data_IF_115260708319
#
_entry.id   IF_115260708319
#
_cell.length_a   1.000
_cell.length_b   1.000
_cell.length_c   1.000
_cell.angle_alpha   90.00
_cell.angle_beta   90.00
_cell.angle_gamma   90.00
#
_symmetry.space_group_name_H-M   'P 1'
#
loop_
_entity.id
_entity.type
_entity.pdbx_description
1 polymer ?
#
# COMPACT_ATOMS: atom_id res chain seq x y z
N UNK A 1 -8.73 -10.90 13.17
CA UNK A 1 -9.80 -10.05 13.30
C UNK A 1 -8.89 -8.33 14.17
N UNK A 2 -8.01 -8.35 15.19
CA UNK A 2 -7.56 -7.37 15.99
C UNK A 2 -6.73 -6.48 14.94
N UNK A 3 -6.05 -6.97 14.39
CA UNK A 3 -4.72 -6.55 13.46
C UNK A 3 -5.91 -5.57 12.20
N UNK A 4 -6.88 -5.84 11.68
CA UNK A 4 -7.95 -5.11 10.64
C UNK A 4 -8.13 -3.97 11.72
N UNK A 5 -8.74 -4.26 12.96
CA UNK A 5 -9.42 -3.05 13.82
C UNK A 5 -8.60 -2.01 14.00
N UNK A 6 -7.05 -2.65 14.80
CA UNK A 6 -6.02 -1.29 14.49
C UNK A 6 -5.85 -0.21 12.65
N UNK A 7 -5.86 -0.95 11.79
CA UNK A 7 -5.96 -0.45 10.38
C UNK A 7 -7.10 0.04 10.15
N UNK A 8 -7.99 -0.10 10.65
CA UNK A 8 -9.07 0.50 10.65
C UNK A 8 -9.50 1.85 11.44
N UNK A 9 -9.04 1.51 12.71
CA UNK A 9 -9.38 2.33 14.00
C UNK A 9 -8.32 3.92 13.43
N UNK A 10 -7.50 3.50 13.41
CA UNK A 10 -6.07 4.86 13.65
C UNK A 10 -6.60 5.79 12.36
N UNK A 11 -6.59 5.56 11.19
CA UNK A 11 -7.02 6.26 10.11
C UNK A 11 -8.70 7.35 10.45
N UNK A 12 -9.30 6.26 10.84
CA UNK A 12 -10.51 6.58 11.66
C UNK A 12 -10.66 8.00 12.57
N UNK A 13 -9.80 8.28 13.49
CA UNK A 13 -9.21 8.93 14.28
C UNK A 13 -8.62 10.05 13.46
N UNK A 14 -8.04 9.86 12.44
CA UNK A 14 -7.58 11.27 11.69
C UNK A 14 -8.68 12.03 10.56
N UNK A 15 -9.46 11.01 9.90
CA UNK A 15 -10.44 11.15 9.19
C UNK A 15 -11.55 11.82 10.04
N UNK A 16 -11.94 11.47 11.34
CA UNK A 16 -12.96 12.38 12.00
C UNK A 16 -12.53 13.81 12.71
N UNK A 17 -10.90 13.84 12.78
CA UNK A 17 -10.11 14.87 13.07
C UNK A 17 -9.83 14.96 14.87
N UNK A 18 -10.36 13.71 15.23
CA UNK A 18 -9.77 13.90 16.54
C UNK A 18 -8.52 13.59 16.49
N UNK A 19 -7.11 13.42 15.55
CA UNK A 19 -5.96 13.30 15.26
C UNK A 19 -5.98 14.00 14.31
N UNK A 20 -4.48 14.83 14.32
CA UNK A 20 -4.25 15.85 13.45
C UNK A 20 -3.73 15.10 12.26
N UNK A 21 -3.92 15.92 11.42
CA UNK A 21 -3.28 14.98 9.59
C UNK A 21 -1.60 15.01 9.75
N UNK A 22 -1.22 15.65 10.29
CA UNK A 22 0.09 15.97 10.19
C UNK A 22 0.70 14.72 11.41
N UNK A 23 0.07 13.51 11.51
CA UNK A 23 0.39 12.78 12.57
C UNK A 23 0.49 11.51 11.41
N UNK A 24 0.04 11.60 9.91
CA UNK A 24 -0.31 10.53 9.39
C UNK A 24 0.57 9.46 9.05
N UNK A 25 1.94 10.46 8.51
CA UNK A 25 3.20 9.47 8.71
C UNK A 25 3.82 9.07 10.11
N UNK A 26 3.72 9.03 11.04
CA UNK A 26 4.19 8.88 12.36
C UNK A 26 2.85 7.64 12.88
N UNK A 27 1.68 7.58 12.43
CA UNK A 27 0.82 6.62 12.90
C UNK A 27 1.12 5.37 11.96
N UNK A 28 1.70 5.96 10.06
CA UNK A 28 1.89 4.16 9.87
C UNK A 28 3.50 3.76 10.34
N UNK A 29 4.00 4.32 10.36
CA UNK A 29 5.51 4.26 11.32
C UNK A 29 5.23 3.25 12.57
N UNK A 30 4.11 3.90 12.79
CA UNK A 30 4.11 2.83 14.53
C UNK A 30 3.38 1.35 14.17
N UNK A 31 2.14 1.54 13.49
CA UNK A 31 1.25 0.03 12.91
C UNK A 31 2.57 -0.40 12.45
N UNK A 32 3.65 0.00 11.39
CA UNK A 32 4.53 -0.61 10.76
C UNK A 32 5.45 -1.47 11.75
N UNK A 33 5.84 -0.76 12.55
CA UNK A 33 6.94 -1.40 13.85
C UNK A 33 5.92 -2.03 14.58
N UNK A 34 4.79 -2.01 14.85
CA UNK A 34 4.10 -3.18 15.46
C UNK A 34 4.08 -4.20 14.83
N UNK A 35 3.32 -4.34 13.65
CA UNK A 35 3.45 -5.38 13.01
C UNK A 35 4.81 -6.14 12.90
N UNK A 36 5.61 -5.55 12.40
CA UNK A 36 7.10 -6.17 12.37
C UNK A 36 7.75 -6.61 14.10
N UNK A 37 7.20 -5.97 15.03
CA UNK A 37 7.58 -6.30 16.29
C UNK A 37 6.35 -7.46 16.45
N UNK A 38 5.19 -8.14 15.82
CA UNK A 38 4.24 -8.96 16.27
C UNK A 38 4.78 -10.12 15.22
N UNK A 39 5.38 -9.86 13.59
CA UNK A 39 6.20 -10.80 12.91
C UNK A 39 6.91 -11.57 13.60
N UNK A 40 8.16 -10.93 14.18
CA UNK A 40 9.12 -11.19 14.56
C UNK A 40 8.83 -12.28 15.69
N UNK A 41 8.07 -11.92 17.21
CA UNK A 41 7.23 -12.56 17.61
C UNK A 41 6.03 -13.88 17.79
N UNK A 42 5.46 -13.53 16.97
CA UNK A 42 5.11 -14.91 16.37
C UNK A 42 5.82 -15.77 15.61
N UNK A 43 7.09 -15.67 15.44
CA UNK A 43 8.16 -16.59 14.26
C UNK A 43 7.43 -16.69 12.84
N UNK A 44 6.95 -15.09 12.26
CA UNK A 44 6.99 -15.49 10.61
C UNK A 44 8.30 -15.63 10.02
N UNK A 45 8.38 -16.28 9.52
CA UNK A 45 9.64 -16.29 8.22
C UNK A 45 9.76 -15.50 6.80
N UNK A 46 10.73 -14.97 6.82
CA UNK A 46 11.47 -13.96 5.36
C UNK A 46 10.36 -15.14 4.52
N UNK A 47 10.13 -15.95 4.31
CA UNK A 47 9.55 -16.74 3.45
C UNK A 47 8.30 -16.57 2.85
N UNK A 48 7.58 -16.42 4.10
CA UNK A 48 5.92 -15.97 4.58
C UNK A 48 5.66 -14.96 4.38
N UNK A 49 6.67 -13.82 4.69
CA UNK A 49 6.04 -12.18 4.59
C UNK A 49 6.73 -12.14 3.10
N UNK A 50 7.06 -13.14 2.13
CA UNK A 50 7.51 -12.58 0.64
C UNK A 50 8.71 -12.13 0.58
N UNK A 51 9.36 -12.24 1.78
CA UNK A 51 10.94 -11.50 1.57
C UNK A 51 11.64 -12.00 0.77
N UNK A 52 11.62 -12.97 -0.38
CA UNK A 52 12.17 -13.63 -1.37
C UNK A 52 12.74 -12.77 -2.77
N UNK A 53 14.19 -13.31 -2.66
CA UNK A 53 14.69 -12.17 -4.07
C UNK A 53 14.87 -13.47 -5.02
N UNK A 54 14.94 -14.45 -5.28
CA UNK A 54 14.80 -15.71 -6.30
C UNK A 54 13.78 -15.47 -7.72
N UNK A 55 12.44 -14.77 -7.40
CA UNK A 55 11.51 -14.59 -8.48
C UNK A 55 11.47 -12.97 -8.90
N UNK A 56 11.89 -11.99 -8.28
CA UNK A 56 12.00 -11.03 -8.34
C UNK A 56 11.62 -10.30 -9.73
N UNK A 57 12.41 -10.75 -10.92
CA UNK A 57 11.92 -10.52 -12.43
C UNK A 57 11.11 -11.26 -12.69
N UNK A 58 10.50 -11.87 -12.64
CA UNK A 58 9.18 -12.65 -12.73
C UNK A 58 7.85 -11.93 -12.00
N UNK A 59 8.18 -11.05 -10.75
CA UNK A 59 7.00 -10.65 -10.20
C UNK A 59 7.06 -9.44 -11.00
N UNK A 60 8.42 -8.37 -10.91
CA UNK A 60 8.51 -7.16 -12.04
C UNK A 60 7.51 -7.56 -12.64
N UNK A 61 7.44 -7.91 -13.96
CA UNK A 61 7.03 -8.45 -15.26
C UNK A 61 5.84 -8.46 -14.99
N UNK A 62 4.96 -9.02 -14.30
CA UNK A 62 3.81 -9.48 -13.70
C UNK A 62 2.90 -7.84 -13.34
N UNK A 63 4.04 -6.72 -12.93
CA UNK A 63 3.63 -5.37 -12.66
C UNK A 63 3.56 -4.82 -13.69
N UNK A 64 4.19 -4.99 -15.00
CA UNK A 64 4.08 -4.19 -16.21
C UNK A 64 2.57 -3.41 -16.45
N UNK A 65 1.94 -3.91 -16.88
CA UNK A 65 0.60 -3.50 -17.44
C UNK A 65 -0.01 -2.52 -16.12
N UNK A 66 -0.19 -2.82 -15.10
CA UNK A 66 -0.29 -2.15 -14.40
C UNK A 66 0.47 -0.85 -14.16
N UNK A 67 1.71 -0.76 -14.15
CA UNK A 67 2.51 0.19 -13.77
C UNK A 67 2.32 1.25 -15.49
N UNK A 68 2.02 0.39 -16.54
CA UNK A 68 1.85 1.95 -18.00
C UNK A 68 0.29 1.67 -17.94
N UNK A 69 -0.95 1.04 -17.35
CA UNK A 69 -2.07 1.54 -17.21
C UNK A 69 -2.06 2.86 -16.20
N UNK A 70 -1.55 2.77 -15.33
CA UNK A 70 -1.39 4.02 -14.07
C UNK A 70 -0.84 5.09 -14.95
N UNK A 71 0.63 5.15 -15.44
CA UNK A 71 0.72 5.98 -16.07
C UNK A 71 0.89 6.87 -17.38
N UNK A 72 0.33 5.92 -18.10
CA UNK A 72 -0.95 6.56 -18.98
C UNK A 72 -2.24 6.98 -18.34
N UNK A 73 -2.82 6.82 -17.35
CA UNK A 73 -4.63 7.54 -16.64
C UNK A 73 -3.60 8.68 -15.91
N UNK A 74 -2.32 8.75 -15.10
CA UNK A 74 -1.70 9.61 -14.84
C UNK A 74 -1.45 10.99 -15.88
N UNK A 75 -0.61 10.31 -17.44
CA UNK A 75 -0.89 11.49 -17.47
C UNK A 75 -1.63 12.32 -18.66
N UNK A 76 -2.94 11.47 -18.75
CA UNK A 76 -4.00 12.03 -18.91
C UNK A 76 -4.96 12.65 -17.94
N UNK A 77 -4.76 12.58 -16.50
CA UNK A 77 -5.56 12.90 -15.52
C UNK A 77 -5.32 14.78 -15.36
N UNK A 78 -4.43 15.31 -15.97
CA UNK A 78 -4.61 16.47 -15.59
C UNK A 78 -5.32 17.62 -16.74
N UNK A 79 -5.58 16.55 -18.15
CA UNK A 79 -6.25 17.28 -19.08
C UNK A 79 -8.17 17.02 -18.82
N UNK A 80 -8.26 16.18 -18.01
CA UNK A 80 -9.13 16.18 -17.53
C UNK A 80 -9.99 16.36 -15.66
N UNK A 81 -8.85 17.41 -15.28
CA UNK A 81 -9.07 18.30 -14.70
C UNK A 81 -9.20 17.42 -13.38
N UNK A 82 -8.61 16.15 -13.54
CA UNK A 82 -8.41 15.31 -12.03
C UNK A 82 -7.53 15.61 -11.14
N UNK A 83 -6.33 16.43 -11.88
CA UNK A 83 -4.98 16.76 -11.11
C UNK A 83 -5.37 17.83 -10.70
N UNK A 84 -5.33 18.43 -9.02
CA UNK A 84 -5.18 19.32 -8.57
C UNK A 84 -3.66 19.72 -8.30
N UNK A 85 -3.18 21.45 -8.57
CA UNK A 85 -2.10 21.64 -8.51
C UNK A 85 -1.64 22.02 -7.14
N UNK A 86 -1.63 20.46 -5.76
CA UNK A 86 -0.96 20.61 -5.02
C UNK A 86 0.50 21.19 -4.47
N UNK A 87 0.91 21.56 -3.87
CA UNK A 87 2.13 22.56 -3.52
C UNK A 87 2.64 21.24 -3.66
N UNK A 88 4.04 21.11 -4.62
CA UNK A 88 5.13 19.98 -4.86
C UNK A 88 5.65 19.93 -3.45
N UNK A 89 5.78 18.33 -2.48
CA UNK A 89 6.32 17.92 -1.48
C UNK A 89 8.08 18.18 -2.05
N UNK A 90 8.80 18.24 -0.34
CA UNK A 90 10.41 18.39 -0.80
C UNK A 90 10.96 17.54 -1.35
N UNK A 91 11.70 17.83 -1.91
CA UNK A 91 12.65 16.41 -2.30
C UNK A 91 12.47 15.36 -1.27
N UNK A 92 13.38 15.74 -0.16
CA UNK A 92 13.16 14.62 0.90
C UNK A 92 12.10 13.50 1.43
N UNK A 93 11.03 14.21 0.90
CA UNK A 93 9.64 13.68 1.09
C UNK A 93 9.74 12.25 0.15
N UNK A 94 9.86 12.51 -1.17
CA UNK A 94 10.20 11.24 -2.30
C UNK A 94 10.97 10.26 -1.81
N UNK A 95 12.21 10.37 -1.32
CA UNK A 95 12.98 9.40 -0.88
C UNK A 95 12.41 8.73 0.56
N UNK A 96 11.89 9.74 1.58
CA UNK A 96 11.05 8.84 2.46
C UNK A 96 9.88 8.46 2.17
N UNK A 97 9.06 8.84 1.25
CA UNK A 97 8.20 7.99 0.39
C UNK A 97 8.55 6.27 -0.38
N UNK A 98 9.23 6.58 -1.00
CA UNK A 98 9.81 5.88 -1.90
C UNK A 98 10.68 4.61 -0.88
N UNK A 99 11.53 4.79 -0.38
CA UNK A 99 12.51 4.01 0.67
C UNK A 99 11.81 3.25 1.73
N UNK A 100 10.52 3.94 2.30
CA UNK A 100 10.09 3.78 3.95
C UNK A 100 8.48 3.34 3.84
N UNK A 101 7.59 4.70 3.46
CA UNK A 101 6.36 4.85 3.52
C UNK A 101 6.24 3.64 2.61
N UNK A 102 5.97 3.44 1.34
CA UNK A 102 5.40 2.56 0.59
C UNK A 102 5.97 0.76 0.60
N UNK A 103 7.09 0.89 1.19
CA UNK A 103 7.91 -0.82 1.74
C UNK A 103 6.95 -1.39 3.44
N UNK A 104 6.81 0.09 4.15
CA UNK A 104 6.01 -0.21 5.20
C UNK A 104 4.46 -0.56 4.92
N UNK A 105 3.95 0.69 3.90
CA UNK A 105 2.42 -0.23 3.70
C UNK A 105 2.31 -1.55 3.42
N UNK A 106 3.29 -1.88 2.22
CA UNK A 106 3.37 -3.12 1.68
C UNK A 106 3.57 -3.96 2.43
N UNK A 107 4.51 -3.98 3.84
CA UNK A 107 5.24 -4.99 4.60
C UNK A 107 3.84 -4.57 5.20
N UNK A 108 3.02 -4.06 6.30
CA UNK A 108 1.66 -4.33 6.53
C UNK A 108 0.72 -5.15 6.12
N UNK A 109 0.44 -4.48 4.77
CA UNK A 109 -0.75 -5.21 3.87
C UNK A 109 -0.34 -6.47 3.20
N UNK A 110 0.33 -6.76 2.65
CA UNK A 110 0.95 -7.70 2.07
C UNK A 110 2.24 -8.95 2.47
N UNK A 111 2.99 -7.94 3.37
CA UNK A 111 3.57 -8.87 4.09
C UNK A 111 3.21 -9.87 5.47
N UNK A 112 2.50 -9.29 6.23
CA UNK A 112 1.92 -9.57 7.43
C UNK A 112 0.46 -10.02 7.48
N UNK A 113 -0.32 -9.22 6.96
CA UNK A 113 -1.73 -9.61 6.57
C UNK A 113 -2.00 -10.53 6.19
N UNK A 114 -1.39 -10.76 4.99
CA UNK A 114 -1.56 -12.11 4.19
C UNK A 114 -0.81 -13.00 5.18
N UNK A 115 0.47 -13.12 5.53
CA UNK A 115 0.44 -13.95 5.95
C UNK A 115 0.29 -14.38 7.28
N UNK A 116 -0.44 -13.56 7.82
CA UNK A 116 -1.52 -13.86 9.06
C UNK A 116 -2.80 -14.84 8.02
N UNK A 117 -3.70 -14.15 7.47
CA UNK A 117 -4.21 -14.81 6.74
C UNK A 117 -4.08 -16.53 6.43
N UNK A 118 -3.14 -16.35 6.30
CA UNK A 118 -3.22 -17.67 5.34
C UNK A 118 -2.67 -18.92 6.98
N UNK A 119 -2.08 -18.17 8.10
CA UNK A 119 -2.06 -19.16 8.91
C UNK A 119 -3.34 -19.07 9.56
N UNK A 120 -4.35 -17.84 9.74
CA UNK A 120 -5.63 -18.22 9.62
C UNK A 120 -6.41 -19.38 9.20
N UNK A 121 -5.95 -20.19 8.13
CA UNK A 121 -6.31 -20.81 7.35
C UNK A 121 -7.72 -20.41 6.15
N UNK A 122 -6.90 -19.17 5.78
CA UNK A 122 -8.01 -18.51 4.35
C UNK A 122 -7.09 -18.93 3.46
N UNK A 123 -7.47 -19.88 3.17
CA UNK A 123 -6.81 -20.23 1.42
C UNK A 123 -7.58 -19.52 0.01
N UNK A 124 -8.95 -19.01 0.33
CA UNK A 124 -9.79 -18.40 -1.03
C UNK A 124 -9.15 -17.29 -1.43
N UNK A 125 -7.87 -17.24 -2.26
CA UNK A 125 -7.30 -15.92 -3.00
C UNK A 125 -8.68 -14.66 -2.95
N UNK A 126 -9.90 -14.94 -3.28
CA UNK A 126 -10.64 -13.35 -3.70
C UNK A 126 -11.00 -13.20 -2.26
N UNK A 127 -11.00 -13.73 -0.62
CA UNK A 127 -10.98 -13.50 0.03
C UNK A 127 -9.89 -12.75 0.91
N UNK A 128 -8.82 -13.18 0.38
CA UNK A 128 -7.40 -12.91 0.77
C UNK A 128 -7.24 -11.29 0.13
N UNK A 129 -7.48 -11.26 -1.22
CA UNK A 129 -7.36 -9.88 -1.70
C UNK A 129 -8.63 -9.13 -0.75
N UNK A 130 -9.73 -9.14 -0.90
CA UNK A 130 -10.52 -8.77 0.08
C UNK A 130 -10.32 -7.94 1.24
N UNK A 131 -9.94 -8.64 2.19
CA UNK A 131 -8.75 -8.75 3.58
C UNK A 131 -8.12 -7.60 3.25
N UNK A 132 -7.30 -7.70 2.27
CA UNK A 132 -5.76 -6.58 1.78
C UNK A 132 -6.05 -5.59 1.63
N UNK A 133 -7.12 -5.43 0.42
CA UNK A 133 -7.97 -4.44 -0.22
C UNK A 133 -8.45 -3.05 0.64
N UNK A 134 -9.68 -3.65 1.32
CA UNK A 134 -10.73 -3.02 2.07
C UNK A 134 -9.41 -1.57 3.36
N UNK A 135 -8.68 -2.75 4.09
CA UNK A 135 -7.79 -1.72 5.06
C UNK A 135 -6.84 -0.90 4.58
N UNK A 136 -6.57 -1.40 2.93
CA UNK A 136 -5.73 -0.25 2.24
C UNK A 136 -6.01 0.96 1.19
N UNK A 137 -7.40 0.77 1.10
CA UNK A 137 -8.06 1.77 0.79
C UNK A 137 -8.49 2.02 1.74
N UNK A 138 -8.74 2.09 2.85
CA UNK A 138 -9.42 2.70 4.25
C UNK A 138 -8.56 3.75 4.10
N UNK A 139 -7.20 3.49 4.69
CA UNK A 139 -6.15 4.54 5.28
C UNK A 139 -6.13 6.02 4.59
N UNK A 140 -6.44 5.83 3.27
CA UNK A 140 -6.91 6.78 2.30
C UNK A 140 -7.84 7.38 2.17
N UNK A 141 -8.40 7.29 3.41
CA UNK A 141 -10.54 8.19 3.68
C UNK A 141 -9.68 9.42 4.29
N UNK A 142 -8.24 9.25 4.73
CA UNK A 142 -7.93 10.80 5.74
C UNK A 142 -7.49 11.92 4.61
N UNK A 143 -7.29 11.79 3.20
CA UNK A 143 -7.47 12.57 2.21
C UNK A 143 -8.35 13.61 1.76
N UNK A 144 -9.98 12.72 2.50
CA UNK A 144 -10.98 13.50 1.75
C UNK A 144 -11.01 13.26 0.41
N UNK A 145 -10.71 12.39 -0.15
CA UNK A 145 -10.52 12.05 -1.71
C UNK A 145 -10.99 11.70 -2.41
N UNK A 146 -12.18 11.52 -3.22
CA UNK A 146 -12.63 10.18 -3.82
C UNK A 146 -11.70 9.67 -4.88
N UNK A 147 -10.93 10.54 -5.94
CA UNK A 147 -10.32 10.02 -6.97
C UNK A 147 -9.08 9.50 -6.17
N UNK A 148 -8.26 9.92 -5.50
CA UNK A 148 -7.43 8.77 -4.56
C UNK A 148 -8.00 7.77 -4.17
N UNK A 149 -9.21 7.61 -3.53
CA UNK A 149 -9.90 6.12 -3.34
C UNK A 149 -10.46 5.31 -4.31
N UNK A 150 -10.61 6.03 -5.47
CA UNK A 150 -10.34 5.17 -6.58
C UNK A 150 -9.14 4.19 -7.21
N UNK A 151 -8.43 5.11 -7.12
CA UNK A 151 -6.65 4.70 -7.60
C UNK A 151 -6.38 3.47 -6.84
N UNK A 152 -6.80 4.33 -5.62
CA UNK A 152 -6.04 2.87 -4.40
C UNK A 152 -6.82 1.82 -4.68
N UNK A 153 -7.81 1.49 -4.53
CA UNK A 153 -8.70 0.55 -5.01
C UNK A 153 -8.14 -0.31 -6.29
N UNK A 154 -8.17 0.44 -7.68
CA UNK A 154 -7.34 -0.10 -8.76
C UNK A 154 -6.06 -0.59 -8.16
N UNK A 155 -5.35 0.11 -7.73
CA UNK A 155 -3.71 -0.55 -7.44
C UNK A 155 -3.76 -1.07 -6.52
N UNK A 156 -4.64 -1.10 -5.36
CA UNK A 156 -4.58 -2.25 -4.37
C UNK A 156 -4.99 -3.73 -4.92
N UNK A 157 -6.27 -4.01 -5.29
CA UNK A 157 -6.59 -4.79 -6.18
C UNK A 157 -5.56 -5.41 -7.13
N UNK A 158 -4.92 -4.83 -8.08
CA UNK A 158 -3.85 -5.20 -8.69
C UNK A 158 -2.36 -5.74 -7.68
N UNK A 159 -1.72 -5.15 -6.96
CA UNK A 159 -1.04 -5.28 -6.44
C UNK A 159 -0.95 -6.64 -5.42
N UNK A 160 -2.34 -6.42 -4.55
CA UNK A 160 -2.84 -7.57 -4.16
C UNK A 160 -2.70 -8.89 -4.78
N UNK A 161 -3.48 -9.31 -6.16
CA UNK A 161 -3.59 -10.43 -6.67
C UNK A 161 -1.81 -11.12 -7.23
N UNK A 162 -1.10 -9.52 -7.67
CA UNK A 162 0.38 -9.84 -8.24
C UNK A 162 0.94 -10.63 -6.68
N UNK A 163 0.67 -9.85 -5.90
CA UNK A 163 1.70 -10.59 -4.86
C UNK A 163 1.28 -11.86 -4.19
N UNK A 164 -0.37 -12.09 -4.43
CA UNK A 164 -0.72 -13.62 -3.55
C UNK A 164 -0.23 -14.74 -4.62
N UNK A 165 0.31 -14.10 -6.43
CA UNK A 165 0.76 -15.05 -7.48
C UNK A 165 2.06 -15.45 -7.21
N UNK A 166 3.06 -14.63 -6.61
CA UNK A 166 4.19 -14.52 -6.93
C UNK A 166 5.09 -14.45 -5.35
N UNK A 167 4.21 -13.68 -4.37
CA UNK A 167 5.02 -13.98 -2.92
C UNK A 167 5.95 -12.99 -3.20
N UNK A 168 6.11 -11.87 -3.37
CA UNK A 168 7.25 -11.15 -3.36
C UNK A 168 7.08 -9.63 -3.57
N UNK A 169 7.37 -9.54 -1.84
CA UNK A 169 7.62 -8.05 -1.47
C UNK A 169 8.32 -7.09 -2.23
N UNK A 170 9.68 -7.59 -2.55
CA UNK A 170 10.04 -6.03 -3.15
C UNK A 170 9.96 -5.85 -4.62
N UNK A 171 9.32 -6.76 -5.13
CA UNK A 171 8.73 -6.18 -6.79
C UNK A 171 7.51 -5.47 -6.03
N UNK A 172 6.36 -5.74 -5.18
CA UNK A 172 4.76 -5.15 -5.41
C UNK A 172 5.17 -3.64 -4.42
N UNK A 173 6.27 -3.37 -3.11
CA UNK A 173 6.85 -2.37 -2.95
C UNK A 173 7.52 -1.42 -3.98
N UNK A 174 8.21 -1.57 -4.85
CA UNK A 174 8.79 -0.99 -5.86
C UNK A 174 7.90 -0.22 -7.14
N UNK A 175 7.05 -1.13 -7.29
CA UNK A 175 5.64 -1.10 -8.15
C UNK A 175 4.58 -0.11 -7.30
N UNK A 176 4.43 -0.16 -5.93
CA UNK A 176 3.60 0.89 -5.06
C UNK A 176 4.60 2.13 -5.35
N UNK A 177 5.90 2.23 -5.01
CA UNK A 177 6.55 3.15 -4.56
C UNK A 177 6.42 4.17 -6.14
N UNK A 178 6.98 3.49 -7.22
CA UNK A 178 6.58 4.08 -8.18
C UNK A 178 5.59 4.50 -8.86
N UNK A 179 4.52 4.21 -8.76
CA UNK A 179 3.27 4.43 -8.75
C UNK A 179 2.52 5.61 -8.20
N UNK A 180 3.41 5.46 -7.06
CA UNK A 180 2.91 7.21 -5.89
C UNK A 180 3.87 7.87 -6.29
N UNK A 181 5.15 8.06 -6.78
CA UNK A 181 5.62 8.77 -6.69
C UNK A 181 5.76 9.54 -8.31
N UNK A 182 4.83 8.93 -9.03
CA UNK A 182 4.22 9.72 -10.56
C UNK A 182 2.47 10.16 -10.14
N UNK A 183 1.79 9.33 -9.37
CA UNK A 183 1.09 10.09 -8.66
C UNK A 183 1.19 11.67 -7.94
N UNK A 184 1.90 11.36 -7.30
CA UNK A 184 2.22 12.81 -6.70
C UNK A 184 3.00 13.68 -7.15
N UNK A 185 3.90 13.49 -8.37
CA UNK A 185 4.23 14.42 -9.30
C UNK A 185 3.45 15.18 -10.62
N UNK A 186 2.28 13.92 -10.31
CA UNK A 186 0.83 14.63 -11.12
C UNK A 186 -0.10 15.35 -10.83
N UNK A 187 -0.03 15.31 -9.48
CA UNK A 187 -0.97 16.11 -8.23
C UNK A 187 -2.19 15.81 -8.02
N UNK A 188 -2.06 14.61 -8.40
CA UNK A 188 -3.36 13.65 -7.97
C UNK A 188 -3.49 12.95 -6.45
N UNK A 189 -2.32 13.14 -5.87
CA UNK A 189 -2.31 12.90 -4.68
C UNK A 189 -1.75 13.97 -3.62
#
# INVERSE_FOLDING_TARGET
>A
MAAISVLLFLPGLIFSGLMPFAWRSYVLLSIAALFMYLAFHQGFTLEELGMKTGNIGKALRIQIPLVLFFLLLLSIAPTLGLASRRIMPAPLFFIFYMLVSAPCQEFIYRGYIYALLRRCGIENKYAAVFFLVIPFVFVHIIYHDFMIMLFTIVAGVFLSVSYIKEMNFFAVSFSHALLGFFAIMAGVI
#
